data_IF_271332123339
#
_entry.id   IF_271332123339
#
_cell.length_a   1.000
_cell.length_b   1.000
_cell.length_c   1.000
_cell.angle_alpha   90.00
_cell.angle_beta   90.00
_cell.angle_gamma   90.00
#
_symmetry.space_group_name_H-M   'P 1'
#
loop_
_entity.id
_entity.type
_entity.pdbx_description
1 polymer ?
#
# COMPACT_ATOMS: atom_id res chain seq x y z
N UNK A 1 -11.85 -0.80 7.50
CA UNK A 1 -10.24 -0.03 6.29
C UNK A 1 -8.86 0.24 7.43
N UNK A 2 -9.10 0.31 8.45
CA UNK A 2 -7.97 1.31 9.36
C UNK A 2 -6.40 0.03 9.24
N UNK A 3 -7.01 -1.78 9.49
CA UNK A 3 -5.73 -2.53 9.50
C UNK A 3 -5.17 -2.48 8.46
N UNK A 4 -5.88 -2.44 6.96
CA UNK A 4 -5.36 -2.58 6.14
C UNK A 4 -4.76 -1.18 5.62
N UNK A 5 -4.63 -0.28 6.24
CA UNK A 5 -4.19 0.83 6.40
C UNK A 5 -2.86 1.28 7.17
N UNK A 6 -2.72 0.18 8.62
CA UNK A 6 -1.64 -0.02 9.04
C UNK A 6 -0.46 -0.95 8.65
N UNK A 7 -1.21 -1.96 7.83
CA UNK A 7 -0.39 -2.88 6.80
C UNK A 7 0.44 -2.41 5.72
N UNK A 8 -0.46 -1.33 4.96
CA UNK A 8 0.42 -1.10 3.80
C UNK A 8 1.67 -0.27 4.79
N UNK A 9 1.02 0.91 5.81
CA UNK A 9 2.29 1.46 6.35
C UNK A 9 3.08 0.82 6.57
N UNK A 10 3.34 -0.57 7.82
CA UNK A 10 4.27 -1.08 8.08
C UNK A 10 4.92 -2.05 6.61
N UNK A 11 4.50 -2.39 5.79
CA UNK A 11 5.15 -3.07 4.38
C UNK A 11 5.83 -1.78 3.62
N UNK A 12 5.50 -0.64 3.75
CA UNK A 12 6.61 0.62 3.31
C UNK A 12 7.62 0.87 4.14
N UNK A 13 7.44 0.89 5.30
CA UNK A 13 8.31 1.10 6.73
C UNK A 13 9.77 0.07 6.54
N UNK A 14 8.72 -1.14 6.60
CA UNK A 14 9.98 -2.61 6.02
C UNK A 14 10.93 -2.31 4.62
N UNK A 15 10.51 -1.44 3.56
CA UNK A 15 10.99 -1.27 2.71
C UNK A 15 10.27 -2.06 1.35
N UNK A 16 9.73 -2.89 1.74
CA UNK A 16 8.92 -3.76 0.72
C UNK A 16 8.30 -2.92 -0.44
N UNK A 17 7.62 -2.01 0.29
CA UNK A 17 6.65 -1.29 -0.71
C UNK A 17 6.91 0.16 -0.95
N UNK A 18 7.65 0.48 -1.87
CA UNK A 18 8.35 1.82 -2.14
C UNK A 18 6.85 2.87 -2.74
N UNK A 19 6.82 3.96 -1.54
CA UNK A 19 5.66 4.52 -1.91
C UNK A 19 6.27 5.95 -3.00
N UNK A 20 4.64 6.39 -3.74
CA UNK A 20 5.29 7.34 -4.38
C UNK A 20 5.32 8.73 -4.27
N UNK A 21 6.11 9.68 -4.99
CA UNK A 21 6.02 11.24 -4.35
C UNK A 21 5.53 12.04 -5.86
N UNK A 22 4.52 13.10 -5.29
CA UNK A 22 4.15 13.75 -6.80
C UNK A 22 4.72 14.86 -7.20
N UNK A 23 5.98 15.07 -6.37
CA UNK A 23 7.33 15.79 -7.03
C UNK A 23 8.46 15.28 -5.96
N UNK A 24 9.54 16.14 -6.59
CA UNK A 24 10.96 16.09 -5.69
C UNK A 24 10.89 16.05 -4.31
N UNK A 25 10.03 17.24 -3.68
CA UNK A 25 10.33 18.09 -2.58
C UNK A 25 8.53 17.98 -1.74
N UNK A 26 7.76 16.56 -2.30
CA UNK A 26 6.43 16.75 -1.64
C UNK A 26 6.43 15.20 -0.89
N UNK A 27 5.94 14.77 0.35
CA UNK A 27 5.69 13.50 0.93
C UNK A 27 5.27 12.64 -0.35
N UNK A 28 5.36 11.32 0.25
CA UNK A 28 5.05 10.07 -0.39
C UNK A 28 4.16 9.46 0.34
N UNK A 29 3.29 8.82 -0.65
CA UNK A 29 2.09 8.32 -0.15
C UNK A 29 1.68 7.08 -1.15
N UNK A 30 1.39 6.15 0.00
CA UNK A 30 0.98 5.00 -0.73
C UNK A 30 -0.70 4.35 -1.29
N UNK A 31 -1.52 4.74 -0.50
CA UNK A 31 -2.73 4.66 -0.39
C UNK A 31 -3.41 5.74 -0.41
N UNK A 32 -5.25 5.67 -0.70
CA UNK A 32 -6.42 6.78 -0.30
C UNK A 32 -7.32 5.88 -0.54
N UNK A 33 -8.15 5.65 0.75
CA UNK A 33 -9.17 5.20 1.22
C UNK A 33 -10.72 6.28 0.41
N UNK A 34 -11.72 5.76 0.23
CA UNK A 34 -13.05 6.30 -0.08
C UNK A 34 -13.82 5.33 0.27
N UNK A 35 -14.94 5.62 0.34
CA UNK A 35 -15.75 5.10 1.01
C UNK A 35 -16.13 3.58 0.29
N UNK A 36 -15.97 3.51 -0.70
CA UNK A 36 -16.28 1.92 -1.74
C UNK A 36 -14.96 1.79 -2.26
N UNK A 37 -13.91 2.72 -2.43
CA UNK A 37 -12.78 2.54 -3.60
C UNK A 37 -11.72 2.60 -2.52
N UNK A 38 -11.01 2.00 -3.25
CA UNK A 38 -8.93 2.07 -2.79
C UNK A 38 -8.14 2.19 -4.21
N UNK A 39 -7.52 3.15 -3.47
CA UNK A 39 -6.32 3.38 -4.63
C UNK A 39 -5.05 3.38 -4.09
N UNK A 40 -4.09 2.53 -4.64
CA UNK A 40 -2.98 2.00 -4.13
C UNK A 40 -1.71 2.82 -5.14
N UNK A 41 -0.82 3.04 -4.73
CA UNK A 41 0.37 3.78 -5.45
C UNK A 41 1.58 3.48 -4.82
N UNK A 42 2.32 2.72 -6.00
CA UNK A 42 3.81 2.61 -5.52
C UNK A 42 4.33 2.64 -7.23
N UNK A 43 5.94 2.14 -6.89
CA UNK A 43 6.55 2.29 -7.65
C UNK A 43 6.36 1.08 -8.42
N UNK A 44 6.18 0.87 -10.05
CA UNK A 44 6.18 -0.38 -11.01
C UNK A 44 6.85 -1.40 -11.29
N UNK A 45 7.16 -2.44 -9.96
CA UNK A 45 8.33 -3.03 -9.91
C UNK A 45 7.73 -4.71 -9.43
N UNK A 46 8.30 -5.73 -9.63
CA UNK A 46 8.02 -7.06 -9.24
C UNK A 46 7.60 -6.61 -7.72
N UNK A 47 8.73 -6.46 -6.97
CA UNK A 47 8.46 -6.08 -5.38
C UNK A 47 7.71 -5.54 -4.95
N UNK A 48 7.03 -4.35 -5.51
CA UNK A 48 5.77 -3.72 -5.01
C UNK A 48 4.65 -4.19 -5.58
N UNK A 49 4.26 -4.92 -6.43
CA UNK A 49 3.29 -5.84 -6.94
C UNK A 49 3.37 -7.06 -6.04
N UNK A 50 4.38 -7.75 -5.57
CA UNK A 50 4.70 -8.71 -4.65
C UNK A 50 3.73 -8.54 -3.73
N UNK A 51 3.88 -7.07 -2.47
CA UNK A 51 3.77 -6.39 -1.84
C UNK A 51 2.51 -6.67 -1.65
N UNK A 52 1.78 -5.42 -2.27
CA UNK A 52 0.23 -5.17 -2.91
C UNK A 52 -0.18 -6.51 -2.56
N UNK A 53 0.35 -7.45 -3.28
CA UNK A 53 -0.52 -9.29 -3.63
C UNK A 53 -0.55 -9.52 -1.83
N UNK A 54 0.35 -9.68 -1.11
CA UNK A 54 0.99 -10.28 -0.13
C UNK A 54 -0.56 -9.55 0.78
N UNK A 55 -0.32 -7.79 0.79
CA UNK A 55 -1.08 -7.17 1.92
C UNK A 55 -2.61 -7.35 1.49
N UNK A 56 -2.83 -7.31 0.04
CA UNK A 56 -4.60 -7.39 -0.41
C UNK A 56 -5.00 -9.14 0.46
N UNK A 57 -4.38 -10.14 0.25
CA UNK A 57 -4.45 -11.62 0.85
C UNK A 57 -4.51 -11.83 2.09
N UNK A 58 -3.69 -11.32 2.85
CA UNK A 58 -3.60 -11.19 4.38
C UNK A 58 -5.13 -10.66 4.58
N UNK A 59 -5.33 -9.61 4.17
CA UNK A 59 -6.24 -8.82 4.73
C UNK A 59 -8.14 -9.33 3.88
N UNK A 60 -7.47 -10.13 2.86
CA UNK A 60 -9.20 -10.32 2.54
C UNK A 60 -9.52 -12.17 3.49
N UNK A 61 -7.97 -12.48 3.87
CA UNK A 61 -8.09 -13.95 4.83
C UNK A 61 -8.55 -13.66 6.13
N UNK A 62 -7.85 -12.25 6.77
CA UNK A 62 -8.85 -11.66 7.81
C UNK A 62 -9.90 -11.50 7.85
N UNK A 63 -10.41 -11.20 6.81
CA UNK A 63 -11.85 -10.70 6.95
C UNK A 63 -13.24 -11.92 6.69
N UNK A 64 -12.39 -12.82 6.47
CA UNK A 64 -13.09 -14.49 6.55
C UNK A 64 -13.62 -14.88 7.53
#
# INVERSE_FOLDING_TARGET
MEFLGAQITKTCEDKRWDKVKASKNHPSFSHVFYADDLMLFAKANAKNCEAILEDLNNFCNLAR
#
